data_IF_232695072234
#
_entry.id   IF_232695072234
#
_cell.length_a   1.000
_cell.length_b   1.000
_cell.length_c   1.000
_cell.angle_alpha   90.00
_cell.angle_beta   90.00
_cell.angle_gamma   90.00
#
_symmetry.space_group_name_H-M   'P 1'
#
loop_
_entity.id
_entity.type
_entity.pdbx_description
1 polymer ?
#
# COMPACT_ATOMS: atom_id res chain seq x y z
N UNK A 1 4.07 -11.81 15.62
CA UNK A 1 4.25 -11.57 14.56
C UNK A 1 5.20 -10.21 14.35
N UNK A 2 5.85 -9.97 13.94
CA UNK A 2 6.49 -8.53 13.57
C UNK A 2 6.31 -7.39 12.87
N UNK A 3 5.78 -6.76 12.72
CA UNK A 3 5.41 -5.48 12.13
C UNK A 3 6.70 -4.31 12.23
N UNK A 4 7.15 -3.53 10.89
CA UNK A 4 8.28 -2.72 10.61
C UNK A 4 7.95 -1.77 9.50
N UNK A 5 7.56 -0.50 10.48
CA UNK A 5 7.28 -0.27 9.15
C UNK A 5 8.88 0.48 8.65
N UNK A 6 8.81 0.68 7.19
CA UNK A 6 10.05 1.36 6.43
C UNK A 6 9.77 2.54 6.39
N UNK A 7 10.22 3.45 7.46
CA UNK A 7 10.92 5.09 7.66
C UNK A 7 10.72 6.03 6.27
N UNK A 8 11.18 5.35 5.36
CA UNK A 8 11.28 6.39 4.08
C UNK A 8 10.48 5.92 2.71
N UNK A 9 9.07 5.43 2.95
CA UNK A 9 8.15 4.81 2.06
C UNK A 9 6.83 4.26 2.70
N UNK A 10 6.06 4.48 1.95
CA UNK A 10 4.12 3.76 2.08
C UNK A 10 4.41 2.42 2.63
N UNK A 11 5.32 1.49 2.94
CA UNK A 11 5.69 0.30 3.00
C UNK A 11 5.69 -0.15 4.52
N UNK A 12 5.29 -1.63 4.62
CA UNK A 12 5.15 -2.55 6.03
C UNK A 12 5.90 -3.34 5.73
N UNK A 13 6.80 -3.97 6.57
CA UNK A 13 7.87 -5.70 6.49
C UNK A 13 6.73 -5.87 7.53
N UNK A 14 6.16 -7.19 7.03
CA UNK A 14 5.20 -7.90 8.03
C UNK A 14 5.96 -9.46 8.22
N UNK A 15 6.51 -9.98 9.50
CA UNK A 15 7.40 -11.31 9.75
C UNK A 15 6.75 -11.88 10.46
N UNK A 16 5.90 -13.45 10.55
CA UNK A 16 5.62 -14.51 11.14
C UNK A 16 6.29 -15.78 10.46
N UNK A 17 5.63 -16.58 10.09
CA UNK A 17 5.85 -17.88 9.36
C UNK A 17 6.58 -17.51 7.51
N UNK A 18 6.26 -15.96 6.93
CA UNK A 18 6.56 -15.73 5.86
C UNK A 18 7.01 -14.35 6.02
N UNK A 19 8.21 -14.23 5.06
CA UNK A 19 8.35 -12.17 5.42
C UNK A 19 7.59 -11.93 3.93
N UNK A 20 6.82 -10.72 4.29
CA UNK A 20 6.13 -10.00 3.43
C UNK A 20 5.91 -8.74 3.02
N UNK A 21 6.48 -8.13 2.08
CA UNK A 21 6.48 -6.35 1.76
C UNK A 21 5.17 -5.83 1.83
N UNK A 22 4.57 -5.56 2.27
CA UNK A 22 3.41 -4.76 2.22
C UNK A 22 3.47 -3.00 1.66
N UNK A 23 3.37 -2.64 0.05
CA UNK A 23 3.54 -1.04 -0.33
C UNK A 23 2.02 -0.58 -0.81
N UNK A 24 1.23 0.32 0.29
CA UNK A 24 0.45 0.59 0.14
C UNK A 24 0.00 1.99 0.33
N UNK A 25 -0.34 3.34 -0.54
CA UNK A 25 -0.06 4.94 -0.47
C UNK A 25 -1.06 5.11 0.52
N UNK A 26 -0.65 5.63 1.71
CA UNK A 26 -1.55 5.79 2.85
C UNK A 26 -2.57 6.66 2.89
N UNK A 27 -3.74 6.38 1.60
CA UNK A 27 -4.58 7.17 1.56
C UNK A 27 -5.98 6.85 1.81
N UNK A 28 -6.22 5.66 2.41
CA UNK A 28 -7.01 4.83 2.57
C UNK A 28 -8.26 5.88 3.14
N UNK A 29 -8.07 6.85 4.15
CA UNK A 29 -9.27 7.49 4.57
C UNK A 29 -9.59 8.64 3.56
N UNK A 30 -8.91 9.20 2.57
CA UNK A 30 -9.55 9.82 1.91
C UNK A 30 -10.10 9.13 0.62
N UNK A 31 -9.68 8.06 0.01
CA UNK A 31 -10.20 7.16 -0.83
C UNK A 31 -11.24 6.83 -0.68
N UNK A 32 -11.92 6.07 0.65
CA UNK A 32 -13.13 6.06 1.15
C UNK A 32 -13.84 7.02 1.20
N UNK A 33 -13.90 7.87 1.86
CA UNK A 33 -14.54 9.35 1.83
C UNK A 33 -14.99 9.42 0.03
N UNK A 34 -14.20 9.84 -0.63
CA UNK A 34 -14.66 10.24 -2.21
C UNK A 34 -14.93 9.04 -3.11
N UNK A 35 -14.79 7.64 -2.56
CA UNK A 35 -15.72 6.67 -3.56
C UNK A 35 -17.13 6.33 -2.71
N UNK A 36 -17.52 7.09 -1.55
CA UNK A 36 -18.91 7.28 -1.24
C UNK A 36 -19.47 8.39 -1.75
N UNK A 37 -18.42 8.98 -2.11
CA UNK A 37 -19.16 10.35 -2.92
C UNK A 37 -19.05 10.12 -4.63
N UNK A 38 -18.85 9.21 -5.10
CA UNK A 38 -19.00 8.50 -6.00
C UNK A 38 -17.68 8.73 -7.07
N UNK A 39 -16.59 9.47 -6.46
CA UNK A 39 -15.41 9.53 -7.13
C UNK A 39 -14.71 8.27 -6.97
N UNK A 40 -13.86 7.66 -8.31
CA UNK A 40 -13.56 6.60 -8.05
C UNK A 40 -11.91 7.22 -8.62
N UNK A 41 -10.93 6.99 -7.99
CA UNK A 41 -9.73 6.82 -8.41
C UNK A 41 -8.67 5.90 -8.66
N UNK A 42 -8.68 5.57 -10.06
CA UNK A 42 -7.92 5.05 -10.70
C UNK A 42 -7.03 4.54 -9.69
N UNK A 43 -6.74 2.91 -9.26
CA UNK A 43 -5.48 2.84 -8.82
C UNK A 43 -4.19 2.12 -9.77
N UNK A 44 -3.32 2.66 -9.12
CA UNK A 44 -1.95 2.51 -9.88
C UNK A 44 -1.30 1.77 -9.14
N UNK A 45 -1.47 0.61 -8.21
CA UNK A 45 -0.77 -0.67 -8.05
C UNK A 45 -0.37 -1.61 -9.03
N UNK A 46 -1.10 -2.03 -10.46
CA UNK A 46 -0.04 -2.57 -10.90
C UNK A 46 1.21 -2.29 -11.40
N UNK A 47 1.27 -0.85 -11.66
CA UNK A 47 2.75 0.50 -12.68
C UNK A 47 3.26 0.07 -10.91
N UNK A 48 3.08 0.16 -9.82
CA UNK A 48 3.85 0.26 -8.20
C UNK A 48 4.28 -1.43 -8.45
N UNK A 49 3.62 -2.44 -8.29
CA UNK A 49 4.34 -3.47 -8.63
C UNK A 49 5.36 -3.70 -9.92
N UNK A 50 5.03 -3.13 -10.66
CA UNK A 50 6.13 -3.30 -11.82
C UNK A 50 7.48 -2.36 -11.45
N UNK A 51 7.70 -1.78 -11.23
CA UNK A 51 8.62 -1.01 -10.45
C UNK A 51 9.57 -1.09 -9.38
N UNK A 52 8.58 -2.08 -8.50
CA UNK A 52 9.70 -2.81 -7.16
C UNK A 52 10.00 -3.99 -7.75
N UNK A 53 9.32 -4.83 -8.98
CA UNK A 53 10.20 -6.13 -9.21
C UNK A 53 11.00 -6.23 -10.19
N UNK A 54 11.31 -4.47 -10.54
CA UNK A 54 12.53 -3.99 -12.06
C UNK A 54 13.46 -4.34 -10.77
#
# INVERSE_FOLDING_TARGET
MRLHFIENGPALLVERDRRVLVIADLHMGIESGLKRHGVHVASRSAARRDRVLA
#
